data_IF_988407346930
#
_entry.id   IF_988407346930
#
_cell.length_a   1.000
_cell.length_b   1.000
_cell.length_c   1.000
_cell.angle_alpha   90.00
_cell.angle_beta   90.00
_cell.angle_gamma   90.00
#
_symmetry.space_group_name_H-M   'P 1'
#
loop_
_entity.id
_entity.type
_entity.pdbx_description
1 polymer ?
#
# COMPACT_ATOMS: atom_id res chain seq x y z
N UNK A 1 -10.61 -10.03 -2.51
CA UNK A 1 -10.23 -10.20 -4.03
C UNK A 1 -8.94 -11.22 -3.82
N UNK A 2 -8.66 -12.64 -3.72
CA UNK A 2 -7.90 -13.61 -3.58
C UNK A 2 -6.97 -13.24 -4.20
N UNK A 3 -5.77 -12.67 -3.54
CA UNK A 3 -4.34 -12.61 -4.27
C UNK A 3 -3.62 -13.53 -4.64
N UNK A 4 -3.77 -14.79 -5.37
CA UNK A 4 -2.92 -15.43 -6.00
C UNK A 4 -3.01 -15.18 -7.49
N UNK A 5 -2.27 -15.32 -7.96
CA UNK A 5 -1.74 -15.06 -9.79
C UNK A 5 -3.04 -15.76 -10.64
N UNK A 6 -3.50 -15.09 -11.18
CA UNK A 6 -4.61 -15.60 -11.90
C UNK A 6 -4.20 -16.78 -12.60
N UNK A 7 -5.17 -17.72 -12.77
CA UNK A 7 -4.93 -19.11 -13.87
C UNK A 7 -5.03 -18.27 -15.02
N UNK A 8 -3.69 -18.76 -16.21
CA UNK A 8 -3.09 -18.32 -17.78
C UNK A 8 -3.86 -19.79 -18.20
N UNK A 9 -4.61 -18.89 -19.77
CA UNK A 9 -4.72 -19.51 -20.74
C UNK A 9 -4.12 -19.07 -21.84
N UNK A 10 -4.47 -20.29 -22.87
CA UNK A 10 -3.40 -19.70 -24.24
C UNK A 10 -4.46 -18.58 -25.39
N UNK A 11 -4.08 -18.06 -25.47
CA UNK A 11 -4.60 -16.61 -26.52
C UNK A 11 -5.64 -17.53 -27.07
N UNK A 12 -6.87 -17.01 -27.54
CA UNK A 12 -7.62 -16.84 -29.02
C UNK A 12 -8.03 -16.50 -29.53
N UNK A 13 -8.62 -16.34 -30.65
CA UNK A 13 -9.50 -15.33 -31.92
C UNK A 13 -10.26 -14.79 -30.92
N UNK A 14 -10.35 -13.20 -30.91
CA UNK A 14 -11.07 -12.08 -30.06
C UNK A 14 -10.42 -11.55 -28.86
N UNK A 15 -9.02 -12.10 -28.38
CA UNK A 15 -8.72 -12.21 -26.99
C UNK A 15 -7.57 -10.50 -27.62
N UNK A 16 -7.33 -9.31 -26.67
CA UNK A 16 -6.24 -8.23 -26.87
C UNK A 16 -5.23 -8.50 -27.42
N UNK A 17 -4.92 -7.82 -28.70
CA UNK A 17 -3.67 -8.33 -29.26
C UNK A 17 -2.18 -7.71 -28.52
N UNK A 18 -1.73 -8.53 -27.95
CA UNK A 18 -0.63 -8.53 -27.06
C UNK A 18 0.71 -8.27 -27.80
N UNK A 19 0.83 -7.94 -29.13
CA UNK A 19 2.04 -7.58 -30.30
C UNK A 19 1.87 -5.87 -29.75
N UNK A 20 3.30 -5.72 -29.42
CA UNK A 20 3.62 -4.63 -29.30
C UNK A 20 3.70 -3.22 -29.82
N UNK A 21 3.65 -3.84 -31.37
CA UNK A 21 3.01 -2.72 -32.69
C UNK A 21 1.53 -2.50 -32.45
N UNK A 22 0.58 -3.29 -32.26
CA UNK A 22 -0.72 -3.50 -31.82
C UNK A 22 -1.03 -2.69 -30.52
N UNK A 23 -0.41 -3.07 -29.70
CA UNK A 23 -0.80 -2.31 -28.68
C UNK A 23 -0.16 -0.84 -28.15
N UNK A 24 0.75 -0.20 -29.26
CA UNK A 24 1.24 1.16 -29.40
C UNK A 24 0.37 1.43 -30.24
N UNK A 25 -0.03 1.09 -31.25
CA UNK A 25 -0.89 1.71 -32.38
C UNK A 25 -2.51 1.88 -31.34
N UNK A 26 -3.13 0.86 -30.60
CA UNK A 26 -4.15 1.04 -29.85
C UNK A 26 -3.87 2.07 -28.68
N UNK A 27 -2.68 2.27 -27.66
CA UNK A 27 -2.73 3.08 -26.93
C UNK A 27 -2.99 4.85 -27.54
N UNK A 28 -2.52 4.78 -29.06
CA UNK A 28 -2.45 6.12 -29.35
C UNK A 28 -3.62 6.74 -29.84
N UNK A 29 -4.56 5.36 -30.09
CA UNK A 29 -6.55 5.61 -30.10
C UNK A 29 -7.05 6.27 -29.26
N UNK A 30 -6.50 5.60 -28.22
CA UNK A 30 -6.88 5.93 -26.81
C UNK A 30 -7.72 7.14 -26.45
N UNK A 31 -9.04 7.59 -26.06
CA UNK A 31 -9.75 8.71 -26.06
C UNK A 31 -9.19 9.48 -24.71
N UNK A 32 -7.52 9.73 -24.78
CA UNK A 32 -7.17 10.24 -23.11
C UNK A 32 -7.61 11.35 -22.76
N UNK A 33 -8.61 12.25 -23.62
CA UNK A 33 -9.27 13.10 -22.69
C UNK A 33 -10.37 13.05 -21.56
N UNK A 34 -11.37 11.19 -22.14
CA UNK A 34 -11.54 11.27 -21.32
C UNK A 34 -11.63 9.98 -20.36
N UNK A 35 -10.65 10.24 -19.24
CA UNK A 35 -10.28 9.48 -17.96
C UNK A 35 -11.19 8.33 -17.64
N UNK A 36 -11.85 8.63 -17.74
CA UNK A 36 -12.88 7.17 -17.30
C UNK A 36 -13.42 6.30 -18.19
N UNK A 37 -13.10 6.63 -19.73
CA UNK A 37 -13.45 5.45 -20.69
C UNK A 37 -11.66 5.13 -20.57
N UNK A 38 -11.19 5.77 -21.04
CA UNK A 38 -9.55 5.76 -21.45
C UNK A 38 -9.00 4.56 -19.98
N UNK A 39 -8.96 4.67 -18.77
CA UNK A 39 -9.16 4.10 -17.45
C UNK A 39 -9.92 2.56 -17.51
N UNK A 40 -11.06 2.84 -18.41
CA UNK A 40 -11.81 1.06 -18.51
C UNK A 40 -11.33 0.15 -19.33
N UNK A 41 -11.19 1.07 -20.51
CA UNK A 41 -10.25 0.64 -21.51
C UNK A 41 -8.39 -0.27 -21.24
N UNK A 42 -8.06 0.43 -20.40
CA UNK A 42 -6.48 -0.40 -19.78
C UNK A 42 -6.79 -1.20 -19.04
N UNK A 43 -7.60 -1.29 -18.11
CA UNK A 43 -8.33 -1.75 -17.07
C UNK A 43 -8.49 -3.61 -17.97
N UNK A 44 -9.86 -3.65 -18.77
CA UNK A 44 -9.80 -4.55 -19.46
C UNK A 44 -8.74 -5.24 -20.42
N UNK A 45 -7.73 -4.50 -21.21
CA UNK A 45 -6.69 -5.10 -21.60
C UNK A 45 -5.85 -5.43 -20.96
N UNK A 46 -5.36 -4.93 -19.69
CA UNK A 46 -4.70 -6.07 -18.32
C UNK A 46 -5.14 -6.81 -17.83
N UNK A 47 -6.22 -6.63 -17.38
CA UNK A 47 -7.02 -8.12 -16.77
C UNK A 47 -7.25 -9.37 -18.02
N UNK A 48 -7.40 -9.13 -19.21
CA UNK A 48 -7.14 -9.96 -20.08
C UNK A 48 -5.67 -10.55 -20.31
N UNK A 49 -4.81 -9.16 -20.78
CA UNK A 49 -3.56 -9.93 -20.72
C UNK A 49 -2.67 -10.89 -19.45
N UNK A 50 -3.33 -10.75 -17.91
CA UNK A 50 -2.41 -11.29 -17.26
C UNK A 50 -3.44 -12.54 -17.08
N UNK A 51 -4.63 -12.70 -17.65
CA UNK A 51 -5.21 -14.25 -18.08
C UNK A 51 -4.94 -14.91 -19.30
N UNK A 52 -3.76 -14.36 -19.65
CA UNK A 52 -3.24 -14.94 -21.07
C UNK A 52 -1.74 -15.70 -20.25
N UNK A 53 -1.50 -16.93 -21.35
CA UNK A 53 -0.37 -17.72 -21.19
C UNK A 53 1.08 -16.77 -22.86
N UNK A 54 1.76 -16.19 -22.06
CA UNK A 54 2.28 -15.15 -23.19
C UNK A 54 4.01 -15.49 -22.43
N UNK A 55 4.69 -15.44 -23.47
CA UNK A 55 6.13 -15.24 -23.48
C UNK A 55 6.27 -14.09 -22.51
N UNK A 56 7.60 -14.32 -21.52
CA UNK A 56 7.57 -13.16 -20.18
C UNK A 56 8.02 -12.10 -20.92
N UNK A 57 9.24 -12.22 -21.62
CA UNK A 57 9.63 -11.12 -22.50
C UNK A 57 8.26 -10.00 -23.19
N UNK A 58 7.65 -10.88 -24.31
CA UNK A 58 6.44 -10.06 -24.61
C UNK A 58 5.43 -9.75 -23.54
N UNK A 59 5.35 -9.89 -22.38
CA UNK A 59 4.19 -9.33 -21.12
C UNK A 59 4.64 -8.44 -20.83
N UNK A 60 6.03 -8.22 -20.42
CA UNK A 60 7.16 -7.37 -19.94
C UNK A 60 6.94 -5.97 -20.87
N UNK A 61 6.94 -6.23 -21.81
CA UNK A 61 7.34 -5.14 -23.20
C UNK A 61 6.03 -4.24 -23.31
N UNK A 62 4.42 -5.23 -23.07
CA UNK A 62 2.96 -4.69 -23.47
C UNK A 62 2.86 -3.92 -21.99
N UNK A 63 3.34 -4.43 -20.82
CA UNK A 63 3.65 -3.65 -19.19
C UNK A 63 4.40 -2.11 -19.79
N UNK A 64 5.67 -2.60 -20.10
CA UNK A 64 5.67 -1.38 -20.28
C UNK A 64 5.80 -0.04 -21.07
N UNK A 65 5.08 -0.70 -22.21
CA UNK A 65 3.84 0.26 -23.21
C UNK A 65 2.96 1.12 -22.63
N UNK A 66 2.04 0.01 -21.63
CA UNK A 66 0.92 0.56 -21.06
C UNK A 66 1.49 1.67 -19.61
N UNK A 67 2.52 1.55 -19.13
CA UNK A 67 3.09 2.18 -18.08
C UNK A 67 2.53 3.38 -17.67
N UNK A 68 3.20 4.42 -18.66
CA UNK A 68 3.34 5.75 -18.81
C UNK A 68 1.77 6.00 -18.93
N UNK A 69 1.10 5.55 -19.91
CA UNK A 69 -0.47 6.19 -19.68
C UNK A 69 -1.51 5.10 -18.42
N UNK A 70 -0.95 4.37 -18.04
CA UNK A 70 -1.56 3.96 -16.92
C UNK A 70 -0.88 5.23 -15.79
N UNK A 71 0.19 5.64 -15.72
CA UNK A 71 0.37 6.32 -15.01
C UNK A 71 0.10 7.58 -14.70
N UNK A 72 -0.27 8.11 -16.23
CA UNK A 72 -1.28 9.32 -15.96
C UNK A 72 -2.66 9.25 -15.86
N UNK A 73 -3.03 8.09 -16.29
CA UNK A 73 -4.83 7.78 -15.84
C UNK A 73 -4.46 8.00 -14.33
N UNK A 74 -4.01 7.41 -13.26
CA UNK A 74 -3.84 7.26 -11.99
C UNK A 74 -4.29 8.48 -11.76
N UNK A 75 -2.84 9.47 -11.70
CA UNK A 75 -2.61 10.92 -11.74
C UNK A 75 -3.68 11.40 -11.54
N UNK A 76 -4.32 11.56 -12.99
CA UNK A 76 -5.71 11.89 -13.34
C UNK A 76 -6.94 11.76 -12.03
N UNK A 77 -7.03 10.33 -11.84
CA UNK A 77 -7.95 10.01 -11.02
C UNK A 77 -7.89 10.79 -9.73
N UNK A 78 -6.62 10.77 -9.08
CA UNK A 78 -6.16 11.41 -7.78
C UNK A 78 -6.95 12.97 -8.05
N UNK A 79 -7.15 13.60 -8.55
CA UNK A 79 -7.96 15.17 -8.57
C UNK A 79 -9.27 14.73 -7.91
N UNK A 80 -9.39 13.66 -8.06
CA UNK A 80 -11.01 13.31 -7.62
C UNK A 80 -11.41 13.22 -6.07
N UNK A 81 -10.36 12.59 -5.26
CA UNK A 81 -10.39 12.10 -4.11
C UNK A 81 -9.14 12.97 -2.94
N UNK A 82 -8.16 13.72 -3.67
CA UNK A 82 -7.55 14.60 -2.95
C UNK A 82 -7.94 16.02 -2.76
N UNK A 83 -7.98 16.55 -1.49
CA UNK A 83 -8.14 17.83 -1.23
C UNK A 83 -9.48 17.82 -0.35
N UNK A 84 -10.63 16.78 -1.08
CA UNK A 84 -12.04 16.55 -0.58
C UNK A 84 -12.40 16.05 0.75
N UNK A 85 -13.80 16.62 1.56
CA UNK A 85 -13.54 17.22 2.38
C UNK A 85 -14.29 15.20 2.51
N UNK A 86 -14.13 14.74 3.92
CA UNK A 86 -14.99 13.11 4.31
C UNK A 86 -16.08 13.57 4.62
N UNK A 87 -16.73 12.49 5.00
CA UNK A 87 -16.58 11.21 4.17
C UNK A 87 -16.62 11.40 2.38
N UNK A 88 -15.76 10.41 1.85
CA UNK A 88 -15.93 11.21 0.32
C UNK A 88 -17.36 10.77 -0.54
N UNK A 89 -17.67 11.53 -1.30
CA UNK A 89 -18.65 10.98 -1.69
C UNK A 89 -18.59 10.02 -2.86
N UNK A 90 -20.08 9.18 -2.97
CA UNK A 90 -19.66 7.65 -3.43
C UNK A 90 -19.12 7.63 -4.90
N UNK A 91 -19.19 8.45 -5.57
CA UNK A 91 -18.74 8.89 -7.36
C UNK A 91 -17.06 9.01 -6.90
N UNK A 92 -16.49 9.53 -5.78
CA UNK A 92 -15.18 9.69 -5.43
C UNK A 92 -14.84 8.37 -5.17
N UNK A 93 -15.86 7.49 -3.88
CA UNK A 93 -14.92 6.30 -3.47
C UNK A 93 -14.44 5.25 -4.46
N UNK A 94 -15.43 5.63 -5.73
CA UNK A 94 -15.86 4.60 -6.76
C UNK A 94 -14.64 4.83 -7.47
N UNK A 95 -14.43 6.24 -7.84
CA UNK A 95 -12.98 6.31 -8.69
C UNK A 95 -11.47 5.53 -8.07
N UNK A 96 -11.84 6.10 -6.89
CA UNK A 96 -10.60 5.87 -5.63
C UNK A 96 -10.07 4.33 -5.99
N UNK A 97 -11.52 3.47 -6.34
CA UNK A 97 -11.74 2.00 -6.47
C UNK A 97 -10.82 1.37 -7.61
N UNK A 98 -11.45 2.41 -8.31
CA UNK A 98 -10.96 2.08 -9.77
C UNK A 98 -9.35 2.39 -10.14
N UNK A 99 -8.70 3.52 -9.24
CA UNK A 99 -7.90 3.76 -9.34
C UNK A 99 -6.93 2.43 -8.84
N UNK A 100 -7.16 2.11 -7.74
CA UNK A 100 -6.61 0.78 -7.18
C UNK A 100 -6.50 -0.15 -7.62
N UNK A 101 -7.50 -0.52 -8.37
CA UNK A 101 -7.81 -1.75 -8.92
C UNK A 101 -7.16 -2.13 -10.03
N UNK A 102 -7.04 -0.64 -10.83
CA UNK A 102 -5.81 -0.48 -12.05
C UNK A 102 -4.36 -0.82 -12.14
N UNK A 103 -3.83 -0.36 -10.15
CA UNK A 103 -2.46 -0.85 -10.13
C UNK A 103 -2.30 -1.70 -9.70
N UNK A 104 -3.73 -2.16 -9.06
CA UNK A 104 -3.30 -4.03 -8.71
C UNK A 104 -3.18 -4.85 -10.21
N UNK A 105 -3.77 -4.43 -11.53
CA UNK A 105 -3.95 -5.36 -12.60
C UNK A 105 -2.68 -5.37 -12.67
N UNK A 106 -1.49 -3.60 -12.76
CA UNK A 106 0.06 -3.87 -13.44
C UNK A 106 0.95 -4.60 -11.83
N UNK A 107 0.42 -5.06 -10.93
CA UNK A 107 1.34 -5.46 -9.94
C UNK A 107 1.14 -7.22 -10.08
N UNK A 108 -0.53 -7.12 -10.72
CA UNK A 108 -0.01 -8.90 -11.23
C UNK A 108 0.31 -8.83 -12.16
N UNK A 109 0.42 -8.33 -13.61
CA UNK A 109 1.06 -8.30 -14.58
C UNK A 109 2.91 -8.12 -14.33
N UNK A 110 3.19 -7.45 -13.64
CA UNK A 110 4.81 -7.65 -13.60
C UNK A 110 5.07 -8.57 -12.76
N UNK A 111 4.61 -9.17 -11.74
CA UNK A 111 4.44 -10.41 -10.61
C UNK A 111 4.57 -11.96 -11.67
N UNK A 112 3.70 -11.76 -12.66
CA UNK A 112 3.44 -12.80 -13.56
C UNK A 112 5.25 -12.88 -14.38
N UNK A 113 5.40 -11.72 -14.48
CA UNK A 113 6.97 -11.74 -15.47
C UNK A 113 7.61 -12.47 -14.54
N UNK A 114 7.55 -11.47 -13.32
CA UNK A 114 8.81 -11.96 -12.65
C UNK A 114 8.86 -13.95 -12.10
N UNK A 115 7.45 -14.14 -11.63
CA UNK A 115 7.32 -15.95 -11.67
C UNK A 115 8.25 -16.60 -12.49
N UNK A 116 7.57 -15.76 -13.91
CA UNK A 116 7.88 -16.95 -15.15
C UNK A 116 9.58 -16.82 -15.53
N UNK A 117 9.95 -15.36 -14.88
CA UNK A 117 11.59 -15.47 -15.51
C UNK A 117 12.34 -15.92 -14.53
N UNK A 118 11.73 -16.32 -13.14
CA UNK A 118 12.33 -16.80 -12.18
C UNK A 118 12.19 -18.43 -12.24
N UNK A 119 11.25 -18.64 -12.63
CA UNK A 119 11.37 -20.46 -13.18
C UNK A 119 12.08 -21.00 -14.52
N UNK A 120 12.62 -19.68 -15.07
CA UNK A 120 13.98 -20.24 -16.29
C UNK A 120 15.02 -20.50 -15.87
N UNK A 121 15.90 -21.36 -16.67
CA UNK A 121 17.39 -21.32 -16.16
C UNK A 121 18.57 -20.39 -16.32
N UNK A 122 18.89 -20.16 -15.46
CA UNK A 122 19.58 -18.45 -15.19
C UNK A 122 20.56 -18.54 -16.39
N UNK A 123 20.99 -19.06 -17.57
CA UNK A 123 21.37 -18.85 -18.77
C UNK A 123 20.22 -18.69 -19.56
N UNK A 124 19.15 -18.01 -19.27
CA UNK A 124 18.27 -18.11 -20.54
C UNK A 124 17.06 -16.98 -19.93
N UNK A 125 17.62 -16.87 -19.05
CA UNK A 125 16.72 -15.77 -18.30
C UNK A 125 17.01 -14.18 -18.13
N UNK A 126 16.15 -13.17 -18.49
CA UNK A 126 16.17 -11.96 -18.74
C UNK A 126 16.46 -11.19 -17.60
N UNK A 127 17.54 -11.27 -17.18
CA UNK A 127 18.29 -10.50 -15.98
C UNK A 127 17.72 -8.63 -15.64
N UNK A 128 17.88 -8.22 -16.86
CA UNK A 128 17.18 -6.75 -16.73
C UNK A 128 15.48 -6.95 -16.82
N UNK A 129 15.27 -7.59 -17.44
CA UNK A 129 13.36 -7.58 -17.69
C UNK A 129 13.32 -7.94 -16.05
N UNK A 130 13.86 -9.40 -15.47
CA UNK A 130 13.38 -9.41 -14.37
C UNK A 130 13.42 -8.51 -13.20
N UNK A 131 14.71 -8.04 -13.22
CA UNK A 131 15.05 -6.94 -12.37
C UNK A 131 14.45 -5.36 -12.39
N UNK A 132 13.61 -5.06 -13.39
CA UNK A 132 12.62 -4.17 -13.81
C UNK A 132 11.31 -4.28 -13.18
N UNK A 133 11.06 -6.14 -13.46
CA UNK A 133 9.71 -6.12 -13.51
C UNK A 133 9.38 -6.17 -12.14
N UNK A 134 10.50 -6.97 -11.32
CA UNK A 134 10.45 -7.14 -9.33
C UNK A 134 10.40 -5.77 -9.19
N UNK A 135 10.68 -4.37 -9.12
CA UNK A 135 10.62 -3.06 -8.75
C UNK A 135 9.55 -2.71 -9.18
N UNK A 136 8.90 -2.80 -10.56
CA UNK A 136 7.52 -2.15 -11.07
C UNK A 136 6.54 -2.80 -10.25
N UNK A 137 6.08 -3.99 -10.20
CA UNK A 137 5.24 -5.11 -9.25
C UNK A 137 5.55 -4.62 -7.66
N UNK A 138 6.56 -4.10 -7.13
CA UNK A 138 6.53 -4.37 -5.68
C UNK A 138 6.07 -2.72 -5.44
N UNK A 139 6.13 -1.09 -6.71
CA UNK A 139 5.80 0.26 -6.54
C UNK A 139 4.22 0.09 -6.81
N UNK A 140 4.04 -0.80 -7.48
CA UNK A 140 2.44 -1.01 -7.38
C UNK A 140 1.65 -1.74 -6.75
N UNK A 141 2.18 -2.79 -5.77
CA UNK A 141 1.45 -2.87 -4.45
C UNK A 141 1.90 -1.67 -3.42
N UNK A 142 3.21 -1.06 -3.46
CA UNK A 142 3.35 0.29 -2.47
C UNK A 142 2.30 1.26 -3.10
N UNK A 143 1.96 1.58 -3.85
CA UNK A 143 0.96 2.30 -4.59
C UNK A 143 -0.34 2.15 -3.69
N UNK A 144 -0.75 0.73 -4.39
CA UNK A 144 -2.06 -0.19 -3.96
C UNK A 144 -2.41 0.25 -2.18
N UNK A 145 -0.97 0.16 -1.24
CA UNK A 145 -1.52 0.71 -0.10
C UNK A 145 -1.62 1.55 0.52
N UNK A 146 -0.72 2.99 -0.20
CA UNK A 146 -0.95 4.54 -0.32
C UNK A 146 -2.27 4.87 -1.08
N UNK A 147 -2.93 4.20 -1.56
CA UNK A 147 -4.25 4.59 -2.42
C UNK A 147 -5.46 4.46 -1.36
N UNK A 148 -5.26 3.37 -0.32
CA UNK A 148 -6.35 3.02 0.73
C UNK A 148 -5.76 4.02 1.87
N UNK A 149 -4.75 4.12 1.94
CA UNK A 149 -4.46 5.20 3.00
C UNK A 149 -4.74 7.05 2.99
N UNK A 150 -4.92 7.31 1.51
CA UNK A 150 -5.09 8.75 0.75
C UNK A 150 -6.72 8.67 1.03
N UNK A 151 -7.53 7.56 1.09
CA UNK A 151 -8.61 7.53 1.23
C UNK A 151 -9.19 7.34 2.74
N UNK A 152 -8.53 7.09 3.63
CA UNK A 152 -8.78 6.73 5.01
C UNK A 152 -9.51 5.36 4.75
N UNK A 153 -9.19 3.75 3.81
CA UNK A 153 -10.25 2.76 3.37
C UNK A 153 -9.06 1.79 4.10
N UNK A 154 -9.59 0.94 4.02
CA UNK A 154 -8.58 -0.34 5.09
C UNK A 154 -7.60 -0.87 3.69
N UNK A 155 -6.95 -1.34 3.99
CA UNK A 155 -5.65 -2.05 2.79
C UNK A 155 -6.69 -3.23 2.28
N UNK A 156 -5.96 -3.34 1.08
CA UNK A 156 -7.20 -4.94 0.71
C UNK A 156 -6.20 -5.73 1.00
N UNK A 157 -7.37 -6.54 1.67
CA UNK A 157 -6.86 -8.04 1.99
C UNK A 157 -5.57 -9.07 0.76
N UNK A 158 -4.44 -9.46 1.34
CA UNK A 158 -3.37 -9.58 0.97
C UNK A 158 -2.53 -8.98 0.13
N UNK A 159 -2.81 -7.38 0.39
CA UNK A 159 -1.41 -6.78 -0.25
C UNK A 159 -0.40 -6.79 0.41
N UNK A 160 -0.10 -6.84 2.04
CA UNK A 160 0.86 -6.83 2.70
C UNK A 160 1.80 -8.12 2.59
N UNK A 161 1.00 -9.34 2.82
CA UNK A 161 1.49 -10.72 2.20
C UNK A 161 2.15 -10.68 0.78
N UNK A 162 1.94 -9.76 -0.33
CA UNK A 162 2.17 -10.56 -1.87
C UNK A 162 3.18 -9.38 -1.57
N UNK A 163 3.40 -8.21 -1.05
CA UNK A 163 4.44 -7.59 -0.93
C UNK A 163 5.31 -8.01 -0.51
N UNK A 164 5.76 -8.62 0.92
CA UNK A 164 6.03 -9.42 1.94
C UNK A 164 6.97 -10.58 0.70
N UNK A 165 6.00 -11.45 0.00
CA UNK A 165 6.19 -12.56 -0.33
C UNK A 165 7.48 -12.15 -1.90
N UNK A 166 7.06 -11.38 -2.40
CA UNK A 166 7.70 -10.73 -3.61
C UNK A 166 9.05 -10.08 -3.20
N UNK A 167 8.95 -9.21 -1.41
CA UNK A 167 10.44 -9.27 -1.27
C UNK A 167 11.31 -10.13 -0.65
N UNK A 168 10.52 -11.13 0.08
CA UNK A 168 11.74 -12.55 0.33
C UNK A 168 12.09 -13.01 -1.07
N UNK A 169 11.25 -13.60 -2.65
CA UNK A 169 11.31 -13.93 -3.54
C UNK A 169 12.60 -12.32 -4.04
N UNK A 170 12.73 -11.57 -3.84
CA UNK A 170 13.54 -10.33 -4.69
C UNK A 170 15.23 -11.06 -4.10
N UNK A 171 15.48 -10.99 -2.59
CA UNK A 171 15.93 -11.48 -1.65
C UNK A 171 17.00 -12.62 -1.87
N UNK A 172 15.84 -13.72 -2.15
CA UNK A 172 16.61 -14.95 -2.71
C UNK A 172 17.49 -15.00 -4.16
N UNK A 173 16.60 -14.25 -5.25
CA UNK A 173 16.87 -13.62 -6.29
C UNK A 173 18.05 -13.11 -6.46
N UNK A 174 18.28 -12.31 -5.30
CA UNK A 174 19.83 -11.35 -5.34
C UNK A 174 19.69 -9.83 -6.20
N UNK A 175 18.67 -9.81 -6.48
CA UNK A 175 17.93 -8.25 -7.26
C UNK A 175 17.74 -7.00 -6.07
N UNK A 176 18.28 -6.82 -4.54
CA UNK A 176 18.03 -5.97 -3.58
C UNK A 176 18.42 -4.42 -4.10
N UNK A 177 19.48 -4.64 -5.22
CA UNK A 177 20.43 -3.26 -5.27
C UNK A 177 19.99 -2.56 -6.60
N UNK A 178 19.82 -3.03 -7.51
CA UNK A 178 19.99 -2.89 -8.99
C UNK A 178 19.00 -1.33 -8.88
N UNK A 179 18.89 -0.23 -9.54
CA UNK A 179 18.24 0.85 -9.28
C UNK A 179 17.66 0.96 -11.00
N UNK A 180 16.38 1.41 -10.51
CA UNK A 180 14.86 2.00 -11.60
C UNK A 180 14.52 3.35 -11.20
N UNK A 181 14.86 4.21 -12.19
CA UNK A 181 14.47 5.60 -11.72
C UNK A 181 12.75 5.65 -11.65
N UNK A 182 12.26 6.47 -10.72
CA UNK A 182 10.89 6.55 -10.54
C UNK A 182 10.27 7.26 -12.36
N UNK A 183 9.14 7.24 -12.54
CA UNK A 183 8.75 8.28 -13.43
C UNK A 183 8.25 9.85 -12.87
N UNK A 184 8.21 10.91 -13.43
CA UNK A 184 8.29 11.86 -12.78
C UNK A 184 6.87 11.99 -12.07
N UNK A 185 6.82 13.01 -10.74
CA UNK A 185 5.95 12.57 -10.01
C UNK A 185 5.54 11.50 -9.08
N UNK A 186 6.00 10.57 -9.30
CA UNK A 186 6.25 9.24 -8.82
C UNK A 186 7.07 9.23 -7.35
N UNK A 187 6.81 9.18 -6.24
CA UNK A 187 7.31 9.58 -4.79
C UNK A 187 7.71 7.90 -4.73
N UNK A 188 8.85 7.39 -5.47
CA UNK A 188 9.37 5.68 -5.36
C UNK A 188 11.10 5.80 -5.02
N UNK A 189 11.53 5.13 -4.02
CA UNK A 189 12.98 4.87 -3.76
C UNK A 189 13.08 4.07 -5.25
N UNK A 190 14.44 4.24 -5.57
CA UNK A 190 15.32 3.55 -6.95
C UNK A 190 15.44 2.08 -6.97
N UNK A 191 15.52 1.69 -5.19
CA UNK A 191 16.06 0.09 -5.56
C UNK A 191 15.05 -0.41 -4.73
N UNK A 192 14.49 -1.73 -5.46
CA UNK A 192 14.12 -2.99 -4.47
C UNK A 192 14.34 -2.47 -2.91
N UNK A 193 15.18 -2.91 -2.20
CA UNK A 193 15.25 -2.82 -1.09
C UNK A 193 14.77 -1.44 -0.23
N UNK A 194 15.26 -0.50 -0.98
CA UNK A 194 14.76 1.17 -0.34
C UNK A 194 13.42 1.52 -0.77
N UNK A 195 12.64 0.63 -1.55
CA UNK A 195 11.47 0.40 -1.83
C UNK A 195 10.29 0.22 -0.77
N UNK A 196 11.05 -1.36 -0.62
CA UNK A 196 10.27 -2.12 0.75
C UNK A 196 10.32 -1.44 1.55
N UNK A 197 12.01 -0.71 2.67
CA UNK A 197 11.84 -0.07 3.14
C UNK A 197 11.15 1.17 3.66
N UNK A 198 10.63 2.01 2.28
CA UNK A 198 10.11 3.20 2.51
C UNK A 198 8.52 2.92 2.46
N UNK A 199 8.17 1.93 2.11
CA UNK A 199 6.95 1.15 2.22
C UNK A 199 6.64 0.66 3.59
N UNK A 200 7.53 0.11 4.44
CA UNK A 200 7.39 -0.14 5.92
C UNK A 200 7.13 1.11 7.06
N UNK A 201 8.24 1.95 6.26
CA UNK A 201 8.14 3.35 7.08
C UNK A 201 7.10 4.13 7.24
N UNK A 202 6.69 4.02 5.61
CA UNK A 202 5.09 4.95 5.82
C UNK A 202 4.32 3.95 6.52
N UNK A 203 3.68 3.29 6.21
CA UNK A 203 3.10 2.09 7.58
C UNK A 203 3.03 2.28 9.17
N UNK A 204 4.67 2.28 9.72
CA UNK A 204 5.01 2.72 10.91
C UNK A 204 4.42 4.58 11.49
N UNK A 205 4.38 5.30 10.26
CA UNK A 205 3.70 6.86 10.83
C UNK A 205 2.53 6.85 11.18
N UNK A 206 1.68 6.03 11.16
CA UNK A 206 0.10 5.28 11.22
C UNK A 206 -0.47 6.20 10.10
N UNK A 207 -0.60 6.10 8.61
CA UNK A 207 -1.12 6.79 7.58
C UNK A 207 -2.53 7.56 8.01
N UNK A 208 -3.24 6.94 8.35
CA UNK A 208 -4.87 6.84 8.64
C UNK A 208 -4.76 8.23 9.99
N UNK A 209 -3.64 8.53 10.61
CA UNK A 209 -3.76 10.28 11.30
C UNK A 209 -3.18 10.80 11.22
N UNK A 210 -2.80 10.98 10.20
CA UNK A 210 -2.45 12.37 8.60
C UNK A 210 -2.98 12.37 7.96
N UNK A 211 -3.34 13.87 7.46
CA UNK A 211 -3.70 14.31 6.33
C UNK A 211 -2.87 13.99 5.22
N UNK A 212 -3.70 14.52 4.69
CA UNK A 212 -3.09 13.50 2.69
C UNK A 212 -2.26 13.97 2.39
N UNK A 213 -2.29 15.70 2.56
CA UNK A 213 -0.55 16.36 2.19
C UNK A 213 0.57 16.03 3.25
N UNK A 214 0.25 15.78 4.32
CA UNK A 214 1.07 15.34 5.26
C UNK A 214 1.41 13.81 5.20
N UNK A 215 1.28 12.77 4.86
CA UNK A 215 1.37 11.93 4.02
C UNK A 215 2.03 11.94 2.77
N UNK A 216 1.81 12.17 1.64
CA UNK A 216 2.29 12.61 0.40
C UNK A 216 3.89 13.17 0.56
N UNK A 217 3.97 14.58 1.36
CA UNK A 217 5.17 14.73 2.06
C UNK A 217 5.99 14.09 2.46
N UNK A 218 5.71 12.94 4.00
CA UNK A 218 6.32 11.69 4.37
C UNK A 218 6.77 11.08 2.91
N UNK A 219 6.06 10.69 2.63
CA UNK A 219 6.25 9.51 1.04
C UNK A 219 7.16 10.00 0.41
N UNK A 220 7.04 10.92 -0.32
CA UNK A 220 8.25 11.76 -1.18
C UNK A 220 9.68 12.23 -0.51
N UNK A 221 9.78 12.39 0.95
CA UNK A 221 10.81 12.35 1.90
C UNK A 221 11.43 11.10 1.53
N UNK A 222 10.44 9.55 2.19
CA UNK A 222 11.22 8.57 2.61
C UNK A 222 11.73 8.03 1.44
N UNK A 223 11.61 8.66 0.04
CA UNK A 223 11.79 8.16 -1.32
C UNK A 223 13.40 8.28 -1.65
N UNK A 224 14.14 9.32 -0.95
CA UNK A 224 15.64 9.30 -0.67
C UNK A 224 16.24 9.10 0.53
N UNK A 225 15.53 8.90 1.52
CA UNK A 225 16.01 8.38 2.89
C UNK A 225 15.81 7.17 3.32
N UNK A 226 14.97 6.41 2.59
CA UNK A 226 14.49 4.83 3.17
C UNK A 226 15.56 4.22 3.33
N UNK A 227 16.62 4.28 2.18
CA UNK A 227 18.36 3.33 2.81
C UNK A 227 18.91 3.52 4.08
N UNK A 228 18.77 4.33 4.46
CA UNK A 228 18.75 5.00 5.97
C UNK A 228 18.66 3.80 7.22
N UNK A 229 17.65 3.04 7.22
CA UNK A 229 16.61 2.19 7.35
C UNK A 229 17.51 0.54 7.11
N UNK A 230 17.67 0.13 7.90
CA UNK A 230 18.05 -1.70 7.57
C UNK A 230 17.00 -2.57 7.85
N UNK A 231 16.88 -3.70 7.37
CA UNK A 231 16.07 -4.60 7.37
C UNK A 231 17.44 -5.99 7.75
N UNK A 232 16.90 -6.31 9.06
CA UNK A 232 18.13 -7.77 9.33
C UNK A 232 17.68 -8.71 9.77
N UNK A 233 18.43 -10.34 9.40
CA UNK A 233 18.22 -11.47 9.83
C UNK A 233 17.91 -10.94 11.77
N UNK A 234 17.34 -11.93 12.41
CA UNK A 234 17.49 -11.96 13.73
C UNK A 234 19.08 -12.09 14.13
N UNK A 235 19.76 -13.26 13.33
CA UNK A 235 21.01 -13.57 13.86
C UNK A 235 22.72 -12.40 13.74
N UNK A 236 21.82 -11.53 12.73
CA UNK A 236 22.75 -10.47 12.87
C UNK A 236 23.35 -9.24 14.02
N UNK A 237 24.55 -9.34 13.94
CA UNK A 237 24.92 -8.22 14.78
C UNK A 237 24.45 -7.19 15.20
N UNK A 238 23.95 -7.05 15.94
CA UNK A 238 23.32 -5.45 16.26
C UNK A 238 21.87 -5.31 16.10
N UNK A 239 21.02 -6.24 15.73
CA UNK A 239 19.85 -6.48 15.27
C UNK A 239 18.49 -6.55 16.88
N UNK A 240 19.74 -6.30 17.97
CA UNK A 240 19.34 -5.90 19.05
C UNK A 240 19.22 -4.94 19.56
N UNK A 241 18.91 -3.81 18.56
CA UNK A 241 18.63 -2.73 18.96
C UNK A 241 17.72 -2.22 17.58
N UNK A 242 17.26 -3.31 17.20
CA UNK A 242 15.42 -3.36 16.37
C UNK A 242 14.57 -2.78 17.03
N UNK A 243 13.58 -1.79 16.47
CA UNK A 243 12.68 -1.71 17.76
C UNK A 243 11.20 -2.73 16.85
N UNK A 244 11.30 -2.99 15.52
CA UNK A 244 10.08 -3.07 15.02
C UNK A 244 10.73 -4.41 14.38
N UNK A 245 9.47 -4.97 14.04
CA UNK A 245 9.51 -6.78 13.26
C UNK A 245 8.35 -6.59 12.05
N UNK A 246 9.17 -7.32 11.00
CA UNK A 246 7.92 -7.39 9.54
C UNK A 246 7.77 -9.12 9.83
N UNK A 247 6.82 -9.67 9.46
CA UNK A 247 6.42 -11.04 9.50
C UNK A 247 6.08 -11.44 7.86
N UNK A 248 6.84 -11.88 7.20
CA UNK A 248 6.89 -12.21 5.70
C UNK A 248 5.35 -12.97 5.32
N UNK A 249 5.06 -13.96 6.48
CA UNK A 249 3.66 -14.78 6.29
C UNK A 249 2.52 -14.60 6.48
N UNK A 250 2.97 -13.02 6.79
CA UNK A 250 1.78 -11.99 7.52
C UNK A 250 1.10 -11.03 6.41
N UNK A 251 0.08 -10.74 6.70
CA UNK A 251 -0.70 -9.60 5.85
C UNK A 251 -0.31 -8.77 6.32
N UNK A 252 0.28 -8.27 7.37
CA UNK A 252 0.14 -6.97 8.48
C UNK A 252 1.33 -6.29 7.77
N UNK A 253 1.27 -4.63 8.20
CA UNK A 253 2.06 -4.31 8.12
C UNK A 253 3.38 -4.35 9.33
N UNK A 254 4.71 -4.04 9.20
CA UNK A 254 5.69 -3.63 10.54
C UNK A 254 4.88 -3.79 11.67
N UNK A 255 5.27 -4.16 12.68
CA UNK A 255 5.25 -3.52 13.98
C UNK A 255 5.90 -3.52 15.12
N UNK A 256 5.71 -2.84 16.51
CA UNK A 256 6.72 -3.18 17.35
C UNK A 256 6.98 -4.72 17.91
N UNK A 257 8.39 -4.59 17.82
CA UNK A 257 8.49 -5.92 18.27
C UNK A 257 8.14 -6.73 19.36
N UNK A 258 8.01 -5.58 21.15
CA UNK A 258 7.96 -6.33 21.35
C UNK A 258 6.32 -6.64 22.02
N UNK A 259 5.45 -5.91 20.59
CA UNK A 259 3.68 -6.59 20.76
C UNK A 259 3.53 -7.67 20.23
N UNK A 260 4.38 -8.01 18.86
CA UNK A 260 4.46 -8.97 18.35
C UNK A 260 5.37 -10.52 18.79
N UNK A 261 6.03 -10.22 19.75
CA UNK A 261 7.00 -11.49 20.59
C UNK A 261 6.21 -12.98 20.21
N UNK A 262 4.89 -12.68 20.74
CA UNK A 262 4.24 -14.29 20.85
C UNK A 262 3.86 -14.41 19.04
N UNK A 263 4.18 -14.20 18.16
CA UNK A 263 3.65 -14.42 17.07
C UNK A 263 5.17 -14.46 16.18
N UNK A 264 6.46 -14.39 16.68
CA UNK A 264 7.43 -14.66 16.35
C UNK A 264 8.04 -15.96 16.17
N UNK A 265 7.48 -17.17 17.49
CA UNK A 265 7.78 -18.54 17.72
C UNK A 265 7.59 -19.32 16.12
N UNK A 266 8.37 -19.84 15.77
CA UNK A 266 8.12 -20.94 14.71
C UNK A 266 8.20 -20.58 13.05
N UNK A 267 8.36 -18.86 12.76
CA UNK A 267 7.99 -18.63 11.84
C UNK A 267 9.32 -17.66 11.15
N UNK A 268 9.39 -17.27 9.62
CA UNK A 268 10.49 -16.87 9.77
C UNK A 268 9.76 -14.95 9.97
N UNK A 269 11.03 -14.16 10.63
CA UNK A 269 10.73 -12.75 10.82
C UNK A 269 12.20 -12.00 10.38
N UNK A 270 11.86 -10.58 10.12
CA UNK A 270 12.96 -9.76 10.29
C UNK A 270 12.83 -8.53 11.00
N UNK A 271 14.00 -7.81 11.20
CA UNK A 271 14.13 -6.86 12.43
C UNK A 271 14.42 -5.51 11.46
N UNK A 272 13.45 -4.58 11.66
CA UNK A 272 13.48 -3.13 10.94
C UNK A 272 14.27 -2.28 11.92
N UNK A 273 15.57 -2.21 11.76
CA UNK A 273 16.07 -1.02 12.63
C UNK A 273 15.90 0.52 11.78
N UNK A 274 15.41 1.36 12.81
CA UNK A 274 15.10 2.79 12.39
C UNK A 274 16.13 3.84 12.44
N UNK A 275 16.95 3.43 13.40
CA UNK A 275 17.74 4.45 14.43
C UNK A 275 18.68 5.37 13.01
N UNK A 276 18.77 5.02 12.21
CA UNK A 276 19.80 5.72 10.98
C UNK A 276 18.63 6.48 10.29
N UNK A 277 17.22 6.69 10.68
CA UNK A 277 16.20 7.33 9.64
C UNK A 277 15.85 8.86 10.41
N UNK A 278 16.35 9.13 11.47
CA UNK A 278 16.15 10.38 11.74
C UNK A 278 17.18 11.23 11.46
N UNK A 279 18.76 11.00 11.23
CA UNK A 279 19.14 12.27 10.97
C UNK A 279 18.55 12.06 9.55
N UNK A 280 19.13 10.93 8.39
CA UNK A 280 18.80 11.05 7.06
C UNK A 280 17.28 11.97 6.66
N UNK A 281 16.24 11.76 7.59
CA UNK A 281 14.46 12.06 7.93
C UNK A 281 15.10 14.26 7.65
N UNK A 282 15.89 13.97 8.70
CA UNK A 282 15.78 15.68 8.61
C UNK A 282 16.90 16.57 7.83
N UNK A 283 17.68 15.80 7.66
CA UNK A 283 18.87 16.48 6.84
C UNK A 283 18.52 16.85 5.12
N UNK A 284 17.24 15.66 5.14
CA UNK A 284 17.22 16.14 3.30
C UNK A 284 16.68 17.14 3.33
N UNK A 285 17.26 18.20 2.15
CA UNK A 285 16.83 19.20 1.68
C UNK A 285 16.07 19.30 1.46
N UNK A 286 14.90 20.25 1.51
CA UNK A 286 13.19 20.65 0.78
C UNK A 286 13.87 21.26 -0.58
N UNK A 287 14.61 21.11 -1.46
CA UNK A 287 14.95 21.21 -2.88
C UNK A 287 14.42 20.71 -3.76
N UNK A 288 13.38 22.20 -4.29
CA UNK A 288 12.48 21.76 -5.00
C UNK A 288 11.60 20.87 -4.94
N UNK A 289 10.80 20.75 -3.71
CA UNK A 289 9.73 19.70 -2.85
C UNK A 289 8.61 19.87 -4.32
N UNK A 290 8.53 18.52 -4.70
CA UNK A 290 6.82 18.79 -5.48
C UNK A 290 5.95 18.82 -4.55
N UNK A 291 5.94 18.68 -3.42
CA UNK A 291 5.20 18.97 -2.30
C UNK A 291 5.55 19.57 -0.48
N UNK A 292 4.76 20.65 -0.66
CA UNK A 292 5.18 22.27 0.17
C UNK A 292 5.14 21.24 1.89
N UNK A 293 5.92 21.72 2.30
CA UNK A 293 6.73 21.05 3.96
C UNK A 293 5.49 21.29 4.87
N UNK A 294 5.17 20.49 5.84
CA UNK A 294 3.95 20.78 6.32
C UNK A 294 4.38 21.14 7.85
N UNK A 295 3.47 21.52 8.90
CA UNK A 295 3.56 21.92 9.87
C UNK A 295 4.90 20.77 10.50
N UNK A 296 5.84 21.70 11.12
CA UNK A 296 6.67 20.98 12.13
C UNK A 296 6.59 19.67 13.14
N UNK A 297 5.25 19.87 13.67
CA UNK A 297 4.28 18.58 14.40
C UNK A 297 4.99 17.19 13.40
N UNK A 298 4.64 17.67 12.39
CA UNK A 298 4.07 16.17 11.17
C UNK A 298 5.90 15.51 11.31
N UNK A 299 6.51 16.53 10.66
CA UNK A 299 8.29 15.89 11.08
C UNK A 299 8.57 15.35 12.57
N UNK A 300 8.02 15.50 13.75
CA UNK A 300 8.28 15.38 14.96
C UNK A 300 7.37 13.85 15.02
N UNK A 301 5.82 13.97 14.64
CA UNK A 301 4.91 12.69 14.79
C UNK A 301 5.88 11.70 13.91
N UNK A 302 6.19 12.38 12.93
CA UNK A 302 7.33 10.54 12.24
C UNK A 302 8.18 10.34 12.55
N UNK A 303 9.28 11.11 13.52
CA UNK A 303 10.61 10.60 13.73
C UNK A 303 10.15 10.14 15.65
N UNK A 304 9.08 10.59 16.29
CA UNK A 304 8.64 10.04 17.19
C UNK A 304 8.04 8.22 16.79
N UNK A 305 7.14 8.03 15.71
CA UNK A 305 6.73 6.96 15.29
C UNK A 305 7.67 6.31 14.91
N UNK A 306 8.95 6.22 14.39
CA UNK A 306 10.53 5.76 14.63
C UNK A 306 10.92 5.48 15.65
N UNK A 307 10.98 6.37 16.32
CA UNK A 307 12.57 6.00 17.45
C UNK A 307 11.52 5.50 18.81
N UNK A 308 10.28 6.03 19.24
CA UNK A 308 10.06 5.57 20.78
C UNK A 308 8.68 4.75 20.32
N UNK A 309 8.66 3.54 21.06
CA UNK A 309 7.48 2.49 21.22
C UNK A 309 6.51 3.46 22.58
N UNK A 310 4.87 4.12 22.03
CA UNK A 310 4.40 4.80 23.38
C UNK A 310 4.16 3.75 24.45
N UNK A 311 4.35 3.80 25.39
CA UNK A 311 4.55 3.43 26.66
C UNK A 311 2.64 3.41 27.22
N UNK A 312 1.72 2.83 26.93
CA UNK A 312 0.49 2.78 28.02
C UNK A 312 1.00 3.36 29.40
N UNK A 313 0.12 4.47 29.61
CA UNK A 313 -0.14 5.30 30.93
C UNK A 313 -0.94 4.76 31.85
N UNK A 314 -1.97 4.05 31.53
CA UNK A 314 -3.07 3.44 32.40
C UNK A 314 -2.49 1.35 31.94
N UNK A 315 -3.03 0.58 33.02
CA UNK A 315 -3.25 -0.36 32.71
C UNK A 315 -4.24 -0.87 32.60
N UNK A 316 -4.69 -1.50 31.98
CA UNK A 316 -6.55 -2.16 31.25
C UNK A 316 -6.67 -3.20 32.20
N UNK A 317 -8.12 -2.82 32.93
CA UNK A 317 -8.93 -3.57 33.69
C UNK A 317 -9.84 -3.87 32.99
N UNK A 318 -10.49 -5.34 33.06
CA UNK A 318 -11.47 -5.70 32.68
C UNK A 318 -12.52 -5.37 32.93
N UNK A 319 -13.77 -4.31 32.45
CA UNK A 319 -14.72 -3.79 32.98
C UNK A 319 -15.70 -4.16 32.25
N UNK A 320 -16.96 -4.72 33.03
CA UNK A 320 -18.15 -4.64 32.60
C UNK A 320 -19.20 -3.35 33.29
N UNK A 321 -19.69 -2.93 31.72
CA UNK A 321 -20.57 -1.57 32.04
C UNK A 321 -21.04 -0.63 30.94
N UNK A 322 -22.82 -0.58 30.63
CA UNK A 322 -22.97 0.33 30.16
C UNK A 322 -22.65 1.52 30.14
N UNK A 323 -22.47 2.24 28.72
CA UNK A 323 -22.11 3.04 28.11
C UNK A 323 -22.99 3.63 27.06
N UNK A 324 -22.80 4.73 27.06
CA UNK A 324 -23.81 5.67 26.31
C UNK A 324 -22.95 6.41 25.04
N UNK A 325 -23.02 5.71 23.86
CA UNK A 325 -21.90 6.65 22.91
C UNK A 325 -22.96 7.77 22.08
N UNK A 326 -22.05 8.73 21.85
CA UNK A 326 -22.41 9.41 21.52
C UNK A 326 -22.32 9.90 19.52
N UNK A 327 -22.27 9.63 18.54
CA UNK A 327 -21.58 9.61 17.92
C UNK A 327 -22.10 10.78 16.50
N UNK A 328 -20.56 11.33 15.89
CA UNK A 328 -21.10 12.45 15.11
C UNK A 328 -21.41 13.70 15.97
N UNK A 329 -20.39 14.09 15.09
CA UNK A 329 -19.99 15.89 15.54
C UNK A 329 -21.47 16.72 16.33
N UNK A 330 -22.62 16.62 15.73
CA UNK A 330 -23.62 17.32 16.31
C UNK A 330 -24.27 16.57 17.72
N UNK A 331 -24.20 15.28 17.47
CA UNK A 331 -24.30 14.87 19.10
C UNK A 331 -23.36 14.76 19.77
N UNK A 332 -21.70 14.76 19.56
CA UNK A 332 -20.90 14.91 20.91
C UNK A 332 -20.92 16.59 21.23
N UNK A 333 -21.37 17.83 20.18
CA UNK A 333 -21.51 18.47 20.52
C UNK A 333 -22.74 19.31 21.43
N UNK A 334 -24.04 18.25 21.61
CA UNK A 334 -24.89 18.67 21.98
C UNK A 334 -24.52 17.73 23.54
N UNK A 335 -23.91 16.83 23.18
CA UNK A 335 -23.74 16.18 24.89
C UNK A 335 -22.80 17.15 25.61
N UNK A 336 -22.00 17.80 25.27
CA UNK A 336 -20.99 18.48 25.78
C UNK A 336 -21.08 19.84 26.18
N UNK A 337 -22.08 20.09 25.47
CA UNK A 337 -22.86 21.21 25.68
C UNK A 337 -24.34 21.63 26.87
N UNK A 338 -24.63 20.77 26.35
CA UNK A 338 -26.43 20.39 27.06
C UNK A 338 -26.21 19.93 28.69
N UNK A 339 -25.45 18.71 28.46
CA UNK A 339 -25.19 17.64 29.51
C UNK A 339 -26.56 16.72 30.29
N UNK A 340 -26.23 15.37 29.09
CA UNK A 340 -27.22 14.33 29.81
C UNK A 340 -28.07 14.33 29.20
N UNK A 341 -29.24 15.28 28.24
CA UNK A 341 -30.77 14.78 28.58
C UNK A 341 -30.97 14.71 26.69
N UNK A 342 -30.66 13.45 26.28
CA UNK A 342 -30.63 13.12 25.03
C UNK A 342 -32.10 13.50 24.01
N UNK A 343 -32.93 13.78 25.11
CA UNK A 343 -34.55 14.04 24.44
C UNK A 343 -34.96 14.69 23.15
N UNK A 344 -33.72 15.46 22.83
CA UNK A 344 -33.86 15.75 21.25
C UNK A 344 -32.94 15.27 20.46
N UNK A 345 -32.67 14.31 20.26
CA UNK A 345 -31.82 13.30 19.43
C UNK A 345 -32.55 12.10 19.09
N UNK A 346 -33.38 12.07 19.73
CA UNK A 346 -33.87 10.34 19.92
C UNK A 346 -35.03 10.32 18.43
N UNK A 347 -34.60 10.01 17.67
CA UNK A 347 -35.32 9.39 16.58
C UNK A 347 -34.36 8.15 16.38
N UNK A 348 -35.50 6.57 15.45
CA UNK A 348 -34.97 5.46 15.38
C UNK A 348 -34.16 5.09 16.44
N UNK A 349 -34.26 3.33 16.50
CA UNK A 349 -34.04 2.36 17.92
C UNK A 349 -33.04 2.28 18.19
N UNK A 350 -31.98 2.38 19.22
CA UNK A 350 -31.35 2.63 19.92
C UNK A 350 -30.45 1.21 19.03
N UNK A 351 -28.74 1.54 18.80
CA UNK A 351 -28.07 0.71 17.95
C UNK A 351 -27.79 -0.53 18.62
N UNK A 352 -28.09 -1.23 19.12
CA UNK A 352 -26.97 -2.68 19.60
C UNK A 352 -25.77 -2.89 19.25
N UNK A 353 -24.62 -2.61 19.88
CA UNK A 353 -23.13 -3.26 19.68
C UNK A 353 -22.93 -3.90 20.71
N UNK A 354 -22.06 -5.38 20.43
CA UNK A 354 -21.61 -6.35 20.79
C UNK A 354 -20.21 -6.13 20.66
N UNK A 355 -19.35 -5.77 22.02
CA UNK A 355 -17.98 -5.64 21.84
C UNK A 355 -17.60 -7.05 22.40
N UNK A 356 -16.86 -7.97 21.55
CA UNK A 356 -16.03 -9.05 22.45
C UNK A 356 -14.45 -8.81 22.17
N UNK A 357 -14.10 -9.64 23.03
CA UNK A 357 -11.92 -9.52 23.32
C UNK A 357 -12.21 -9.99 22.00
N UNK A 358 -10.81 -9.22 21.02
CA UNK A 358 -10.33 -9.81 19.57
C UNK A 358 -9.42 -10.83 19.99
N UNK A 359 -9.80 -12.48 20.62
CA UNK A 359 -9.16 -13.52 20.17
C UNK A 359 -9.94 -14.75 19.47
N UNK A 360 -8.81 -15.25 18.84
CA UNK A 360 -8.64 -16.38 17.87
C UNK A 360 -10.09 -16.48 17.01
N UNK A 361 -9.33 -16.05 15.90
CA UNK A 361 -9.80 -17.09 14.51
C UNK A 361 -11.20 -17.31 14.36
N UNK A 362 -12.79 -16.81 14.88
CA UNK A 362 -13.91 -16.81 14.46
C UNK A 362 -14.88 -15.52 13.96
N UNK A 363 -14.50 -14.08 14.24
CA UNK A 363 -14.62 -13.17 13.86
C UNK A 363 -14.88 -13.00 12.15
N UNK A 364 -14.40 -13.70 11.64
CA UNK A 364 -14.01 -13.71 10.08
C UNK A 364 -15.43 -13.52 9.04
N UNK A 365 -16.37 -14.14 9.72
CA UNK A 365 -17.78 -13.95 9.09
C UNK A 365 -19.02 -12.54 9.32
N UNK A 366 -18.61 -11.61 10.16
CA UNK A 366 -19.60 -10.30 9.89
C UNK A 366 -18.93 -9.20 9.30
N UNK A 367 -19.39 -8.50 8.33
CA UNK A 367 -19.35 -7.81 7.83
C UNK A 367 -18.78 -6.59 8.57
N UNK A 368 -17.44 -6.34 7.72
CA UNK A 368 -16.56 -5.08 8.51
C UNK A 368 -17.21 -4.15 8.30
N UNK A 369 -17.08 -3.02 8.88
CA UNK A 369 -17.69 -1.83 9.23
C UNK A 369 -17.33 -1.02 8.45
N UNK A 370 -16.50 -1.21 7.29
CA UNK A 370 -16.47 -1.11 6.02
C UNK A 370 -16.83 -1.36 4.90
N UNK A 371 -17.65 -2.56 5.22
CA UNK A 371 -18.22 -3.14 4.06
C UNK A 371 -19.66 -2.41 4.15
N UNK A 372 -19.80 -1.09 4.15
CA UNK A 372 -21.16 -0.73 4.07
C UNK A 372 -21.38 -0.42 2.57
N UNK A 373 -23.08 -1.02 2.89
CA UNK A 373 -23.65 -1.83 1.41
C UNK A 373 -24.17 -0.36 0.43
#
# INVERSE_FOLDING_TARGET
>A
MDQQLPARRAPMEGDFDTRPQRVEQWLAELPRANVGETTRQLYRALNETNGLQLPAGQRFRVLELMRPVVHEMVQAMQKHYLGMHFPLPEKNRRIAALSRALLNQMAIGYRIVVNDEARRPRLLRDGRALHVAAHRAMNYLSQTLRQSYLVYAPTPRGAWHELHQLHCQCRELQLERGRHPALPGEFSAETLSGLYRQTLLLALVCPYRLRQEEMRWIEARLAGCSEAARLLDPDTPGAEQALFVVLPESDDPPGYLALKKHRIDGGEYLLLDTSGMAAAFEQQDTGDDAVPPPRTTTVQRALLAWGVMPKRRFSRRGLEAEAEVAMGLTATHHFLVHGGEAGCLADAEPARFEASEPASTSTRDLPDVWELA
#
